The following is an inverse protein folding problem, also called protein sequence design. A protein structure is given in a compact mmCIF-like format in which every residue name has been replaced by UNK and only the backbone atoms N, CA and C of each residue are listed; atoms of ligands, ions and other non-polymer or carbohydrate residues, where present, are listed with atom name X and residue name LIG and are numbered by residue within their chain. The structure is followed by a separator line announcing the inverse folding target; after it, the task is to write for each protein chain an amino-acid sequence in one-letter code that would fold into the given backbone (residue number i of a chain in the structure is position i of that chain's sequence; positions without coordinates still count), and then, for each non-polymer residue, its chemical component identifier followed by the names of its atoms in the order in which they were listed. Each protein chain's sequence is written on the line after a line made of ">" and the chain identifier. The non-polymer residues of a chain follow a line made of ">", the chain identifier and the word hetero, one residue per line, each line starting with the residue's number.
data_IF_191417469849
#
_entry.id   IF_191417469849
#
_cell.length_a   1.000
_cell.length_b   1.000
_cell.length_c   1.000
_cell.angle_alpha   90.00
_cell.angle_beta   90.00
_cell.angle_gamma   90.00
#
_symmetry.space_group_name_H-M   'P 1'
#
loop_
_entity.id
_entity.type
_entity.pdbx_description
1 polymer ?
#
# COMPACT_ATOMS: atom_id res chain seq x y z
N UNK A 1 -21.27 -5.99 2.39
CA UNK A 1 -19.66 -5.21 2.24
C UNK A 1 -19.35 -6.73 3.49
N UNK A 2 -18.44 -7.13 3.33
CA UNK A 2 -17.48 -8.45 4.26
C UNK A 2 -17.23 -7.81 5.24
N UNK A 3 -16.84 -8.39 6.56
CA UNK A 3 -15.64 -7.74 7.22
C UNK A 3 -14.02 -8.29 7.20
N UNK A 4 -14.17 -9.33 6.05
CA UNK A 4 -12.60 -9.40 5.29
C UNK A 4 -12.40 -7.82 4.37
N UNK A 5 -13.37 -7.81 3.79
CA UNK A 5 -13.28 -6.51 2.76
C UNK A 5 -13.13 -5.08 3.11
N UNK A 6 -13.72 -5.06 4.46
CA UNK A 6 -13.50 -3.89 5.16
C UNK A 6 -11.77 -3.71 6.06
N UNK A 7 -11.48 -5.19 6.56
CA UNK A 7 -10.34 -5.64 7.07
C UNK A 7 -9.01 -4.86 6.15
N UNK A 8 -9.33 -5.14 4.84
CA UNK A 8 -8.23 -5.12 4.05
C UNK A 8 -8.31 -3.59 2.86
N UNK A 9 -9.69 -2.93 3.05
CA UNK A 9 -9.57 -1.28 2.97
C UNK A 9 -9.20 -0.84 4.28
N UNK A 10 -8.73 -1.12 4.91
CA UNK A 10 -8.05 -0.17 6.37
C UNK A 10 -6.79 -0.73 6.08
N UNK A 11 -6.17 -2.14 5.87
CA UNK A 11 -4.74 -2.05 5.30
C UNK A 11 -4.49 -1.80 4.38
N UNK A 12 -4.83 -1.23 3.05
CA UNK A 12 -4.97 -0.93 2.05
C UNK A 12 -4.75 0.51 2.58
N UNK A 13 -5.66 1.42 3.04
CA UNK A 13 -5.15 2.82 3.90
C UNK A 13 -4.17 3.00 4.29
N UNK A 14 -3.59 2.50 5.61
CA UNK A 14 -2.62 2.23 6.31
C UNK A 14 -1.20 2.24 5.55
N UNK A 15 -1.20 1.32 4.22
CA UNK A 15 0.09 1.15 3.66
C UNK A 15 0.25 2.48 2.86
N UNK A 16 -1.17 3.36 2.26
CA UNK A 16 -1.11 4.47 1.25
C UNK A 16 -0.41 5.28 2.15
N UNK A 17 -0.77 5.37 3.53
CA UNK A 17 -0.24 6.54 4.26
C UNK A 17 1.46 6.22 4.44
N UNK A 18 1.99 5.03 5.04
CA UNK A 18 3.33 4.63 5.28
C UNK A 18 4.15 4.64 4.28
N UNK A 19 3.74 4.74 2.56
CA UNK A 19 4.35 4.84 1.24
C UNK A 19 4.65 6.72 1.45
N UNK A 20 3.68 7.47 1.33
CA UNK A 20 3.66 8.99 1.77
C UNK A 20 4.73 9.16 2.45
N UNK A 21 4.83 8.85 3.74
CA UNK A 21 5.94 9.09 4.58
C UNK A 21 7.23 8.90 3.86
N UNK A 22 7.62 7.97 3.02
CA UNK A 22 8.66 7.51 2.40
C UNK A 22 8.68 8.55 0.95
N UNK A 23 7.81 8.92 0.55
CA UNK A 23 7.43 10.20 -0.52
C UNK A 23 8.11 11.68 -0.05
N UNK A 24 7.26 11.66 1.14
CA UNK A 24 8.16 12.96 1.77
C UNK A 24 10.39 13.03 2.13
N UNK A 25 10.31 11.95 2.47
CA UNK A 25 11.64 11.58 2.50
C UNK A 25 12.60 11.69 1.37
N UNK A 26 12.07 10.81 0.49
CA UNK A 26 12.62 10.81 -1.28
C UNK A 26 12.45 12.22 -1.74
N UNK A 27 11.12 13.26 -1.77
CA UNK A 27 11.19 14.66 -1.84
C UNK A 27 12.22 16.05 -0.89
N UNK A 28 12.60 15.17 0.07
CA UNK A 28 13.64 16.43 0.88
C UNK A 28 15.17 16.36 -0.19
N UNK A 29 16.06 17.37 0.74
CA UNK A 29 17.14 16.99 -0.08
C UNK A 29 17.50 15.58 0.37
N UNK A 30 19.00 16.20 -0.86
CA UNK A 30 19.32 14.59 -1.08
C UNK A 30 20.13 14.51 0.24
N UNK A 31 19.99 13.01 1.25
CA UNK A 31 20.31 12.25 2.10
C UNK A 31 20.82 11.03 1.53
N UNK A 32 22.01 10.56 1.23
CA UNK A 32 22.24 8.80 0.44
C UNK A 32 21.63 8.03 1.42
N UNK A 33 21.48 8.18 2.49
CA UNK A 33 21.47 7.11 3.24
C UNK A 33 20.14 6.99 3.72
N UNK A 34 19.50 7.91 4.45
CA UNK A 34 17.85 7.80 3.72
C UNK A 34 16.69 7.62 2.53
N UNK A 35 17.71 8.19 1.76
CA UNK A 35 17.29 7.90 0.07
C UNK A 35 17.74 7.01 -0.22
N UNK A 36 18.72 6.01 -0.23
CA UNK A 36 18.57 4.87 -0.68
C UNK A 36 17.58 3.97 -0.08
N UNK A 37 17.70 3.63 1.68
CA UNK A 37 16.52 3.06 2.25
C UNK A 37 15.03 3.52 2.02
N UNK A 38 14.68 4.45 1.90
CA UNK A 38 13.47 5.17 1.68
C UNK A 38 12.97 5.01 0.19
N UNK A 39 13.89 4.64 -0.65
CA UNK A 39 13.61 4.12 -2.24
C UNK A 39 13.15 2.59 -2.20
N UNK A 40 14.11 2.11 -1.04
CA UNK A 40 13.05 0.44 -1.24
C UNK A 40 12.22 -0.38 -0.77
N UNK A 41 12.04 0.74 0.95
CA UNK A 41 10.72 0.70 1.39
C UNK A 41 9.49 1.20 1.05
N UNK A 42 10.03 2.18 -0.01
CA UNK A 42 8.32 2.69 -1.17
C UNK A 42 8.47 1.53 -2.19
N UNK A 43 9.02 0.99 -2.50
CA UNK A 43 8.60 -0.15 -3.41
C UNK A 43 8.15 -1.04 -2.92
N UNK A 44 8.90 -1.58 -2.12
CA UNK A 44 8.18 -2.59 -1.05
C UNK A 44 6.61 -2.49 -0.44
N UNK A 45 6.28 -1.36 -0.26
CA UNK A 45 4.61 -1.44 0.29
C UNK A 45 4.15 -0.68 -0.73
N UNK A 46 4.73 -0.45 -2.11
CA UNK A 46 3.93 -0.45 -3.05
C UNK A 46 3.27 -1.50 -3.95
N UNK A 47 4.31 -2.28 -3.88
CA UNK A 47 4.34 -3.86 -3.92
C UNK A 47 3.04 -5.10 -3.20
N UNK A 48 3.10 -4.05 -1.70
CA UNK A 48 1.79 -4.93 -1.17
C UNK A 48 0.51 -4.02 -1.33
N UNK A 49 0.97 -2.63 -1.39
CA UNK A 49 -0.87 -2.02 -2.29
C UNK A 49 -1.11 -3.17 -3.33
N UNK A 50 -0.14 -3.39 -4.34
CA UNK A 50 -0.85 -3.64 -4.87
C UNK A 50 -1.53 -5.56 -5.11
N UNK A 51 -0.90 -5.86 -3.84
CA UNK A 51 -1.38 -7.18 -3.73
C UNK A 51 -2.71 -6.97 -2.98
N UNK A 52 -2.90 -5.90 -2.13
CA UNK A 52 -4.44 -6.02 -1.29
C UNK A 52 -5.43 -5.09 -2.03
N UNK A 53 -4.94 -4.18 -3.50
CA UNK A 53 -5.89 -3.71 -4.14
C UNK A 53 -6.44 -5.11 -5.11
N UNK A 54 -5.68 -6.46 -5.38
CA UNK A 54 -6.29 -7.51 -6.14
C UNK A 54 -6.98 -7.93 -5.50
N UNK A 55 -6.18 -8.42 -4.17
CA UNK A 55 -7.31 -9.11 -3.13
C UNK A 55 -8.76 -8.16 -2.99
N UNK A 56 -8.78 -6.95 -3.10
CA UNK A 56 -10.05 -5.98 -2.70
C UNK A 56 -10.78 -6.70 -3.59
N UNK A 57 -10.35 -6.70 -5.21
CA UNK A 57 -10.79 -6.80 -6.61
C UNK A 57 -11.50 -8.33 -6.46
N UNK A 58 -10.57 -9.33 -5.93
CA UNK A 58 -11.11 -10.39 -6.01
C UNK A 58 -12.37 -10.73 -4.86
N UNK A 59 -12.57 -10.02 -3.98
CA UNK A 59 -13.82 -10.38 -2.96
C UNK A 59 -15.15 -9.43 -3.67
N UNK A 60 -14.45 -8.81 -4.54
CA UNK A 60 -16.11 -7.87 -4.86
C UNK A 60 -16.41 -8.18 -6.02
N UNK A 61 -15.47 -9.44 -6.55
CA UNK A 61 -15.79 -10.57 -8.32
C UNK A 61 -16.77 -11.53 -7.28
N UNK A 62 -16.11 -12.09 -6.70
CA UNK A 62 -17.08 -12.60 -5.55
C UNK A 62 -18.06 -12.87 -5.08
N UNK A 63 -18.45 -11.64 -4.59
CA UNK A 63 -19.27 -11.37 -3.64
C UNK A 63 -20.35 -10.65 -5.07
N UNK A 64 -20.03 -10.67 -6.45
CA UNK A 64 -21.28 -10.27 -7.38
C UNK A 64 -21.23 -11.80 -8.11
N UNK A 65 -20.92 -12.48 -7.81
CA UNK A 65 -21.03 -14.14 -8.29
C UNK A 65 -21.97 -15.18 -7.68
N UNK A 66 -22.13 -14.89 -6.72
CA UNK A 66 -22.71 -15.15 -5.55
C UNK A 66 -24.00 -14.50 -5.33
#
# INVERSE_FOLDING_TARGET
>A
MTERLETLKKARERMADDRDAFAKTLAAPFDRDKAERARIKFIEIQALIDAIDRAIAGEQTGSAAA
#
